data_IF_536809075703
#
_entry.id   IF_536809075703
#
_cell.length_a   1.000
_cell.length_b   1.000
_cell.length_c   1.000
_cell.angle_alpha   90.00
_cell.angle_beta   90.00
_cell.angle_gamma   90.00
#
_symmetry.space_group_name_H-M   'P 1'
#
loop_
_entity.id
_entity.type
_entity.pdbx_description
1 polymer ?
#
# COMPACT_ATOMS: atom_id res chain seq x y z
N UNK A 1 9.68 -28.83 31.93
CA UNK A 1 8.48 -28.99 32.67
C UNK A 1 8.70 -27.77 33.86
N UNK A 2 7.52 -26.98 33.35
CA UNK A 2 7.77 -25.69 34.31
C UNK A 2 6.72 -25.08 34.24
N UNK A 3 6.03 -24.78 35.75
CA UNK A 3 4.84 -24.24 35.58
C UNK A 3 4.21 -22.96 35.75
N UNK A 4 3.11 -22.75 34.55
CA UNK A 4 2.35 -21.36 34.57
C UNK A 4 1.81 -21.24 36.02
N UNK A 5 2.23 -19.37 36.55
CA UNK A 5 1.28 -18.99 37.54
C UNK A 5 0.57 -18.60 37.31
N UNK A 6 -0.82 -18.64 37.07
CA UNK A 6 -2.19 -18.11 36.75
C UNK A 6 -2.03 -17.02 37.98
N UNK A 7 -1.89 -15.71 38.05
CA UNK A 7 -2.66 -14.29 39.14
C UNK A 7 -3.59 -14.08 38.52
N UNK A 8 -4.44 -14.75 39.03
CA UNK A 8 -6.10 -13.32 39.30
C UNK A 8 -5.48 -11.93 39.53
N UNK A 9 -6.32 -11.32 39.20
CA UNK A 9 -6.38 -9.86 39.31
C UNK A 9 -7.60 -9.26 38.91
N UNK A 10 -8.35 -9.37 40.31
CA UNK A 10 -9.81 -8.61 40.71
C UNK A 10 -9.73 -7.27 40.62
N UNK A 11 -10.37 -6.49 39.91
CA UNK A 11 -10.55 -5.24 39.93
C UNK A 11 -12.29 -4.76 39.89
N UNK A 12 -12.47 -4.25 41.11
CA UNK A 12 -13.59 -3.45 41.11
C UNK A 12 -14.41 -2.70 40.63
N UNK A 13 -15.75 -2.87 40.39
CA UNK A 13 -16.70 -1.69 40.06
C UNK A 13 -16.86 -0.54 40.67
N UNK A 14 -16.53 0.61 40.10
CA UNK A 14 -17.17 2.03 40.63
C UNK A 14 -17.84 2.76 39.44
N UNK A 15 -19.29 2.67 39.45
CA UNK A 15 -20.40 3.43 38.99
C UNK A 15 -20.41 4.58 39.34
N UNK A 16 -20.00 5.86 38.32
CA UNK A 16 -20.74 7.49 38.58
C UNK A 16 -21.70 7.35 37.65
N UNK A 17 -22.98 7.76 37.76
CA UNK A 17 -23.59 8.54 37.04
C UNK A 17 -23.72 10.05 37.37
N UNK A 18 -23.70 10.70 36.12
CA UNK A 18 -24.45 12.35 36.17
C UNK A 18 -24.88 12.98 35.03
N UNK A 19 -25.89 12.72 35.40
CA UNK A 19 -27.07 13.23 34.18
C UNK A 19 -26.84 15.29 34.14
N UNK A 20 -26.79 15.78 33.18
CA UNK A 20 -26.22 17.30 33.16
C UNK A 20 -26.89 17.77 32.10
N UNK A 21 -28.20 18.40 32.27
CA UNK A 21 -29.13 18.39 30.92
C UNK A 21 -29.13 20.08 30.47
N UNK A 22 -29.00 20.23 29.33
CA UNK A 22 -30.02 21.50 28.87
C UNK A 22 -28.80 22.29 28.04
N UNK A 23 -28.25 22.60 27.24
CA UNK A 23 -27.86 24.32 26.28
C UNK A 23 -27.73 23.77 24.66
N UNK A 24 -28.56 23.79 23.67
CA UNK A 24 -28.27 23.94 22.53
C UNK A 24 -27.87 26.12 22.18
N UNK A 25 -27.49 26.21 22.10
CA UNK A 25 -27.80 27.42 20.87
C UNK A 25 -26.80 27.02 19.47
N UNK A 26 -27.03 26.61 18.02
CA UNK A 26 -27.02 27.28 16.85
C UNK A 26 -25.60 27.82 16.83
N UNK A 27 -24.52 27.03 16.54
CA UNK A 27 -23.02 27.75 15.95
C UNK A 27 -22.73 27.03 15.21
N UNK A 28 -23.09 27.24 13.79
CA UNK A 28 -22.35 26.98 12.41
C UNK A 28 -20.95 26.69 12.33
N UNK A 29 -20.10 25.80 12.94
CA UNK A 29 -18.53 25.92 13.04
C UNK A 29 -18.50 24.80 11.98
N UNK A 30 -17.97 25.29 10.59
CA UNK A 30 -17.82 23.89 9.73
C UNK A 30 -16.67 24.05 10.01
N UNK A 31 -16.30 23.15 11.08
CA UNK A 31 -14.91 22.30 10.83
C UNK A 31 -15.31 21.21 10.21
N UNK A 32 -14.09 21.52 9.04
CA UNK A 32 -14.07 20.73 7.94
C UNK A 32 -12.92 19.99 8.88
N UNK A 33 -13.13 18.54 8.81
CA UNK A 33 -12.26 17.57 9.47
C UNK A 33 -11.50 17.37 8.02
N UNK A 34 -10.13 17.78 8.31
CA UNK A 34 -9.37 17.27 7.21
C UNK A 34 -9.32 15.78 7.04
N UNK A 35 -10.11 15.25 6.57
CA UNK A 35 -9.91 13.70 6.17
C UNK A 35 -8.44 13.68 5.77
N UNK A 36 -7.91 13.01 6.18
CA UNK A 36 -6.03 12.59 6.09
C UNK A 36 -6.60 11.82 5.10
N UNK A 37 -6.13 12.27 3.75
CA UNK A 37 -6.12 11.29 2.37
C UNK A 37 -5.95 10.00 2.50
N UNK A 38 -5.05 9.45 3.93
CA UNK A 38 -5.07 7.59 3.94
C UNK A 38 -5.84 7.09 3.95
N UNK A 39 -7.23 7.82 4.28
CA UNK A 39 -8.83 6.73 4.45
C UNK A 39 -9.36 6.73 3.47
N UNK A 40 -9.00 7.36 1.98
CA UNK A 40 -9.92 7.25 1.43
C UNK A 40 -9.62 6.26 -0.25
N UNK A 41 -8.44 5.65 -0.48
CA UNK A 41 -8.23 4.90 -1.77
C UNK A 41 -7.74 3.24 -1.04
N UNK A 42 -9.08 2.80 -1.42
CA UNK A 42 -9.27 1.27 -1.36
C UNK A 42 -8.73 0.82 -2.56
N UNK A 43 -9.14 1.19 -4.03
CA UNK A 43 -8.57 0.90 -4.97
C UNK A 43 -7.13 1.05 -5.70
N UNK A 44 -6.62 0.14 -6.11
CA UNK A 44 -5.13 0.76 -6.28
C UNK A 44 -4.87 1.43 -7.78
N UNK A 45 -6.12 1.79 -7.90
CA UNK A 45 -5.99 2.89 -9.31
C UNK A 45 -5.67 4.74 -8.33
N UNK A 46 -7.12 4.35 -7.39
CA UNK A 46 -6.93 5.95 -6.90
C UNK A 46 -5.60 6.29 -6.06
N UNK A 47 -5.35 5.27 -5.49
CA UNK A 47 -3.60 4.99 -5.10
C UNK A 47 -2.88 5.71 -5.96
N UNK A 48 -2.87 4.87 -7.13
CA UNK A 48 -1.72 5.51 -8.13
C UNK A 48 -2.02 6.70 -8.67
N UNK A 49 -3.70 7.43 -8.95
CA UNK A 49 -3.84 8.74 -9.03
C UNK A 49 -3.26 9.53 -7.67
N UNK A 50 -3.40 9.69 -6.46
CA UNK A 50 -2.66 10.25 -5.42
C UNK A 50 -1.49 10.38 -5.31
N UNK A 51 -0.69 9.83 -5.74
CA UNK A 51 0.56 9.09 -5.67
C UNK A 51 1.54 10.65 -6.11
N UNK A 52 2.12 11.22 -6.08
CA UNK A 52 2.60 12.91 -6.32
C UNK A 52 3.99 12.22 -6.94
N UNK A 53 4.63 12.81 -8.08
CA UNK A 53 6.43 13.25 -8.68
C UNK A 53 7.24 12.95 -7.29
N UNK A 54 7.25 13.70 -6.24
CA UNK A 54 7.76 13.52 -5.16
C UNK A 54 8.04 11.85 -4.25
N UNK A 55 7.34 10.92 -4.73
CA UNK A 55 7.17 9.81 -4.47
C UNK A 55 8.10 8.66 -5.19
N UNK A 56 8.41 9.41 -5.70
CA UNK A 56 9.66 9.29 -7.28
C UNK A 56 10.71 8.28 -6.24
N UNK A 57 11.23 9.28 -5.45
CA UNK A 57 12.60 8.39 -4.73
C UNK A 57 12.12 7.08 -3.89
N UNK A 58 11.04 6.94 -3.60
CA UNK A 58 10.75 5.43 -2.56
C UNK A 58 9.93 4.50 -4.25
N UNK A 59 9.96 4.89 -5.33
CA UNK A 59 9.36 3.87 -6.17
C UNK A 59 10.62 3.39 -6.70
N UNK A 60 12.08 4.36 -6.74
CA UNK A 60 12.97 4.27 -6.83
C UNK A 60 13.84 2.96 -5.70
N UNK A 61 13.55 3.25 -4.61
CA UNK A 61 13.89 2.52 -3.77
C UNK A 61 13.51 0.82 -4.20
N UNK A 62 12.27 1.13 -4.25
CA UNK A 62 11.24 -0.53 -4.56
C UNK A 62 11.91 -1.60 -5.86
N UNK A 63 12.10 -0.30 -6.76
CA UNK A 63 12.38 -0.99 -8.01
C UNK A 63 14.10 -1.31 -7.63
N UNK A 64 15.33 -0.96 -6.63
CA UNK A 64 15.99 -1.13 -6.85
C UNK A 64 16.41 -2.55 -6.01
N UNK A 65 15.49 -2.68 -5.28
CA UNK A 65 15.50 -3.34 -4.15
C UNK A 65 14.81 -4.74 -4.85
N UNK A 66 13.84 -4.90 -5.69
CA UNK A 66 13.15 -5.68 -6.32
C UNK A 66 13.08 -6.18 -7.95
N UNK A 67 13.59 -5.58 -8.66
CA UNK A 67 13.36 -5.18 -10.22
C UNK A 67 14.67 -5.19 -10.54
N UNK A 68 15.49 -4.64 -10.41
CA UNK A 68 16.87 -4.22 -11.13
C UNK A 68 17.19 -5.55 -11.51
N UNK A 69 17.47 -6.83 -11.12
CA UNK A 69 18.24 -7.87 -10.97
C UNK A 69 18.13 -8.34 -12.56
N UNK A 70 16.55 -8.21 -12.52
CA UNK A 70 15.80 -8.82 -13.78
C UNK A 70 16.02 -8.30 -14.93
N UNK A 71 15.23 -6.48 -14.49
CA UNK A 71 15.02 -5.62 -15.19
C UNK A 71 15.91 -4.74 -15.62
N UNK A 72 16.98 -4.80 -14.80
CA UNK A 72 18.12 -3.59 -15.20
C UNK A 72 17.59 -2.39 -14.86
N UNK A 73 18.95 -1.42 -15.05
CA UNK A 73 18.83 -0.36 -14.61
C UNK A 73 17.89 0.58 -15.27
N UNK A 74 17.46 0.66 -16.58
CA UNK A 74 16.98 1.17 -17.80
C UNK A 74 15.59 0.74 -17.68
N UNK A 75 14.85 -0.33 -17.33
CA UNK A 75 13.87 -1.09 -17.71
C UNK A 75 13.78 -2.42 -18.92
N UNK A 76 15.04 -1.65 -19.24
CA UNK A 76 14.98 -2.53 -20.75
C UNK A 76 15.46 -4.32 -20.91
N UNK A 77 15.61 -4.54 -19.71
CA UNK A 77 15.34 -6.52 -19.60
C UNK A 77 16.98 -6.89 -19.49
N UNK A 78 17.65 -7.92 -18.80
CA UNK A 78 18.70 -8.75 -18.93
C UNK A 78 17.92 -9.84 -19.30
N UNK A 79 19.22 -10.68 -20.03
CA UNK A 79 18.92 -11.89 -20.79
C UNK A 79 17.39 -12.44 -20.96
N UNK A 80 16.84 -13.37 -20.62
CA UNK A 80 15.64 -13.78 -21.08
C UNK A 80 14.04 -12.79 -20.32
N UNK A 81 14.78 -11.66 -19.65
CA UNK A 81 13.49 -11.02 -18.82
C UNK A 81 13.00 -9.90 -19.63
N UNK A 82 11.95 -9.28 -19.80
CA UNK A 82 11.51 -8.60 -20.97
C UNK A 82 11.83 -7.10 -20.23
N UNK A 83 11.63 -6.01 -21.33
CA UNK A 83 12.10 -5.04 -20.73
C UNK A 83 10.43 -4.53 -20.40
N UNK A 84 10.60 -3.41 -19.71
CA UNK A 84 9.68 -2.49 -19.19
C UNK A 84 8.94 -1.29 -19.58
N UNK A 85 10.10 -0.73 -20.59
CA UNK A 85 9.83 0.25 -21.58
C UNK A 85 8.47 0.60 -22.19
N UNK A 86 7.76 1.30 -22.91
CA UNK A 86 6.79 1.49 -23.44
C UNK A 86 4.93 0.96 -22.25
N UNK A 87 5.38 0.56 -21.23
CA UNK A 87 4.31 0.19 -19.83
C UNK A 87 3.92 1.76 -19.29
N UNK A 88 2.41 1.87 -19.55
CA UNK A 88 2.09 3.08 -19.09
C UNK A 88 1.90 2.01 -17.50
N UNK A 89 2.29 3.64 -16.49
CA UNK A 89 2.17 3.64 -15.52
C UNK A 89 0.87 2.66 -14.97
N UNK A 90 -0.14 2.56 -15.22
CA UNK A 90 -1.37 1.72 -14.74
C UNK A 90 -1.72 0.46 -15.34
N UNK A 91 -0.69 0.23 -16.84
CA UNK A 91 -0.64 -1.19 -17.11
C UNK A 91 0.69 -2.01 -16.39
N UNK A 92 1.45 -0.90 -15.79
CA UNK A 92 2.39 -1.89 -15.19
C UNK A 92 1.95 -2.29 -13.70
N UNK A 93 0.96 -1.06 -13.03
CA UNK A 93 0.34 -1.26 -11.75
C UNK A 93 -0.41 -2.70 -12.21
N UNK A 94 -1.20 -2.69 -12.76
CA UNK A 94 -2.13 -3.81 -13.59
C UNK A 94 -1.63 -5.52 -13.32
N UNK A 95 -0.58 -5.32 -13.90
CA UNK A 95 0.28 -6.59 -14.36
C UNK A 95 0.91 -6.81 -12.84
N UNK A 96 1.35 -5.95 -12.27
CA UNK A 96 2.04 -6.45 -10.61
C UNK A 96 1.18 -7.14 -9.74
N UNK A 97 -0.46 -6.23 -9.91
CA UNK A 97 -1.54 -6.60 -8.89
C UNK A 97 -2.05 -8.29 -9.85
N UNK A 98 -1.80 -8.15 -10.88
CA UNK A 98 -2.35 -9.42 -11.49
C UNK A 98 -1.23 -10.51 -11.17
N UNK A 99 -0.34 -10.46 -10.63
CA UNK A 99 0.80 -11.05 -10.45
C UNK A 99 0.67 -11.58 -9.10
N UNK A 100 0.19 -10.55 -8.39
CA UNK A 100 0.51 -10.95 -7.04
C UNK A 100 -1.23 -11.53 -6.87
N UNK A 101 -2.37 -11.42 -7.56
CA UNK A 101 -3.08 -12.46 -7.05
C UNK A 101 -3.03 -13.65 -7.58
N UNK A 102 -1.91 -13.85 -8.18
CA UNK A 102 -1.41 -15.57 -8.54
C UNK A 102 -2.29 -15.43 -10.58
N UNK A 103 -2.60 -14.66 -11.33
CA UNK A 103 -2.95 -15.10 -12.30
C UNK A 103 -1.70 -14.76 -13.06
N UNK A 104 -2.05 -16.09 -14.42
CA UNK A 104 -1.01 -16.73 -15.52
C UNK A 104 -1.00 -15.67 -16.56
N UNK A 105 0.41 -14.56 -16.40
CA UNK A 105 0.56 -14.11 -17.78
C UNK A 105 1.31 -13.70 -18.76
N UNK A 106 2.71 -15.08 -18.52
CA UNK A 106 3.25 -15.54 -19.29
C UNK A 106 4.06 -16.50 -18.67
N UNK A 107 5.02 -16.89 -19.41
CA UNK A 107 6.43 -17.90 -19.04
C UNK A 107 7.07 -17.33 -17.69
N UNK A 108 7.43 -15.65 -17.70
CA UNK A 108 7.93 -15.22 -16.33
C UNK A 108 6.73 -15.05 -15.04
N UNK A 109 5.57 -15.79 -15.21
CA UNK A 109 4.72 -15.80 -14.24
C UNK A 109 5.03 -15.92 -12.20
N UNK A 110 5.50 -17.26 -12.57
CA UNK A 110 6.09 -17.74 -11.13
C UNK A 110 7.48 -16.71 -10.32
N UNK A 111 8.00 -16.24 -11.48
CA UNK A 111 9.07 -15.34 -10.84
C UNK A 111 8.53 -13.96 -10.51
N UNK A 112 7.42 -13.70 -11.23
CA UNK A 112 7.19 -12.03 -11.19
C UNK A 112 6.02 -12.13 -10.31
N UNK A 113 5.31 -13.27 -9.45
CA UNK A 113 4.32 -13.56 -8.34
C UNK A 113 5.33 -13.58 -7.26
N UNK A 114 6.30 -14.53 -7.11
CA UNK A 114 7.30 -14.17 -5.92
C UNK A 114 7.80 -12.92 -5.88
N UNK A 115 8.20 -11.61 -6.69
CA UNK A 115 8.94 -10.70 -6.82
C UNK A 115 7.97 -9.68 -6.30
N UNK A 116 6.79 -9.92 -6.24
CA UNK A 116 6.11 -8.62 -6.06
C UNK A 116 4.93 -8.97 -4.84
N UNK A 117 5.03 -10.04 -4.50
CA UNK A 117 4.35 -10.96 -3.28
C UNK A 117 3.69 -10.09 -2.41
N UNK A 118 5.11 -10.03 -1.58
CA UNK A 118 5.09 -8.49 -0.84
C UNK A 118 5.24 -7.40 -0.68
N UNK A 119 4.41 -6.97 -1.72
CA UNK A 119 4.42 -5.31 -1.90
C UNK A 119 3.06 -4.97 -1.38
N UNK A 120 2.94 -4.01 -0.95
CA UNK A 120 1.46 -3.28 -0.94
C UNK A 120 1.07 -2.39 -1.53
N UNK A 121 0.05 -2.26 -1.93
CA UNK A 121 -0.38 -1.37 -3.02
C UNK A 121 0.21 0.18 -3.40
N UNK A 122 0.59 0.44 -1.82
CA UNK A 122 1.46 1.93 -2.04
C UNK A 122 2.92 1.43 -2.95
N UNK A 123 3.33 0.37 -2.10
CA UNK A 123 4.84 0.13 -2.86
C UNK A 123 4.81 -0.52 -4.56
N UNK A 124 3.69 -0.88 -5.05
CA UNK A 124 3.39 -1.26 -6.34
C UNK A 124 2.83 -0.08 -7.13
N UNK A 125 1.95 0.88 -6.65
CA UNK A 125 1.96 2.33 -6.95
C UNK A 125 2.95 3.04 -7.38
N UNK A 126 3.58 3.02 -6.46
CA UNK A 126 4.80 4.14 -6.23
C UNK A 126 6.54 3.75 -7.27
N UNK A 127 6.68 2.52 -7.44
CA UNK A 127 7.38 1.75 -8.57
C UNK A 127 6.66 1.73 -9.59
N UNK A 128 5.35 1.69 -10.05
CA UNK A 128 4.64 1.95 -11.05
C UNK A 128 5.08 3.41 -11.72
N UNK A 129 4.65 4.18 -10.74
CA UNK A 129 5.14 5.79 -10.80
C UNK A 129 6.47 5.90 -11.80
N UNK A 130 7.58 5.53 -10.91
CA UNK A 130 8.90 5.59 -11.51
C UNK A 130 9.37 4.71 -12.37
N UNK A 131 8.90 3.24 -12.84
CA UNK A 131 9.50 2.68 -14.09
C UNK A 131 8.17 2.34 -15.18
N UNK A 132 6.89 2.89 -15.20
CA UNK A 132 6.17 3.10 -16.26
C UNK A 132 6.08 4.36 -16.94
N UNK A 133 5.92 4.69 -18.04
CA UNK A 133 5.76 5.73 -19.27
C UNK A 133 4.44 6.60 -18.97
#
# INVERSE_FOLDING_TARGET
MKPFNIATSLFLLATLAACGDSGAPNGKADTALEESPAQAANNPADILAALSPEDQPYGLAVYTAKCVQCHGNLGLGIDNNPALTGLTRSAMQQKMLAYRAGKTLGPHTAVMAKAVAGLSDAEIAAVSIYAGE
#
